data_IF_460681343957
#
_entry.id   IF_460681343957
#
_cell.length_a   1.000
_cell.length_b   1.000
_cell.length_c   1.000
_cell.angle_alpha   90.00
_cell.angle_beta   90.00
_cell.angle_gamma   90.00
#
_symmetry.space_group_name_H-M   'P 1'
#
loop_
_entity.id
_entity.type
_entity.pdbx_description
1 polymer ?
#
# COMPACT_ATOMS: atom_id res chain seq x y z
N UNK A 1 9.37 -9.77 -7.21
CA UNK A 1 7.82 -8.94 -7.12
C UNK A 1 7.07 -10.19 -6.52
N UNK A 2 6.71 -11.03 -7.23
CA UNK A 2 5.68 -12.06 -6.48
C UNK A 2 6.01 -13.30 -5.62
N UNK A 3 7.38 -13.42 -5.30
CA UNK A 3 8.00 -13.80 -4.29
C UNK A 3 8.01 -13.51 -3.06
N UNK A 4 8.81 -11.96 -3.32
CA UNK A 4 8.31 -10.82 -1.90
C UNK A 4 6.87 -10.86 -1.43
N UNK A 5 5.95 -10.47 -2.35
CA UNK A 5 4.50 -10.46 -2.33
C UNK A 5 3.76 -11.70 -1.44
N UNK A 6 3.97 -13.15 -2.05
CA UNK A 6 3.87 -14.25 -1.36
C UNK A 6 4.20 -14.21 0.47
N UNK A 7 5.57 -14.00 0.34
CA UNK A 7 5.97 -13.62 1.59
C UNK A 7 5.78 -12.86 2.63
N UNK A 8 5.43 -11.39 2.01
CA UNK A 8 4.67 -10.60 2.61
C UNK A 8 3.51 -11.23 2.89
N UNK A 9 2.61 -12.04 2.44
CA UNK A 9 1.44 -11.81 2.55
C UNK A 9 1.31 -13.38 3.46
N UNK A 10 2.69 -14.24 3.25
CA UNK A 10 2.66 -15.47 4.53
C UNK A 10 2.81 -14.44 6.13
N UNK A 11 3.43 -13.62 6.23
CA UNK A 11 4.07 -12.89 7.22
C UNK A 11 2.72 -12.31 7.50
N UNK A 12 1.98 -11.48 7.34
CA UNK A 12 0.77 -10.63 7.35
C UNK A 12 -0.18 -11.88 7.90
N UNK A 13 -0.45 -13.29 7.48
CA UNK A 13 -1.34 -13.86 8.25
C UNK A 13 -0.67 -14.27 9.40
N UNK A 14 0.83 -14.90 9.40
CA UNK A 14 1.58 -14.99 10.96
C UNK A 14 0.57 -13.27 11.60
N UNK A 15 0.81 -12.42 11.24
CA UNK A 15 0.81 -11.04 12.47
C UNK A 15 -0.69 -11.22 12.83
N UNK A 16 -1.93 -11.96 11.94
CA UNK A 16 -3.26 -11.63 12.08
C UNK A 16 -3.71 -13.21 12.77
N UNK A 17 -2.86 -14.10 13.08
CA UNK A 17 -3.18 -15.53 13.96
C UNK A 17 -3.70 -15.07 15.06
N UNK A 18 -2.75 -14.54 16.28
CA UNK A 18 -3.19 -14.23 17.41
C UNK A 18 -4.22 -13.35 17.43
N UNK A 19 -4.92 -12.76 16.82
CA UNK A 19 -6.14 -11.66 16.61
C UNK A 19 -7.62 -12.79 16.26
N UNK A 20 -7.03 -13.95 15.34
CA UNK A 20 -8.13 -14.83 15.24
C UNK A 20 -7.94 -16.11 16.49
N UNK A 21 -6.94 -16.28 16.64
CA UNK A 21 -7.21 -17.24 18.10
C UNK A 21 -7.88 -16.37 19.11
N UNK A 22 -7.44 -15.32 19.64
CA UNK A 22 -8.61 -14.47 20.44
C UNK A 22 -10.06 -14.53 20.37
N UNK A 23 -10.39 -14.26 19.04
CA UNK A 23 -11.43 -13.97 18.44
C UNK A 23 -12.70 -15.31 18.55
N UNK A 24 -11.91 -16.56 17.92
CA UNK A 24 -12.31 -17.97 17.99
C UNK A 24 -12.36 -18.77 19.42
N UNK A 25 -11.61 -18.55 20.20
CA UNK A 25 -11.34 -19.17 21.87
C UNK A 25 -11.42 -18.40 22.37
N UNK A 26 -12.86 -19.21 23.41
CA UNK A 26 -13.30 -18.46 24.80
C UNK A 26 -12.12 -18.53 26.14
N UNK A 27 -11.02 -19.04 25.43
CA UNK A 27 -9.78 -19.35 26.55
C UNK A 27 -8.88 -18.04 26.91
N UNK A 28 -9.30 -16.98 26.02
CA UNK A 28 -9.00 -15.63 27.04
C UNK A 28 -10.33 -14.75 26.66
N UNK A 29 -10.17 -14.30 27.97
CA UNK A 29 -11.54 -12.77 28.25
C UNK A 29 -10.38 -12.35 28.28
N UNK A 30 -10.60 -11.20 27.15
CA UNK A 30 -9.90 -9.69 26.94
C UNK A 30 -11.07 -9.06 27.56
N UNK A 31 -10.63 -7.73 28.33
CA UNK A 31 -11.20 -6.71 28.90
C UNK A 31 -12.01 -6.27 27.87
N UNK A 32 -13.67 -5.42 28.11
CA UNK A 32 -14.28 -4.88 27.20
C UNK A 32 -14.07 -4.00 25.90
N UNK A 33 -12.58 -3.28 26.21
CA UNK A 33 -11.92 -2.38 25.64
C UNK A 33 -11.33 -3.12 24.87
N UNK A 34 -11.28 -4.39 24.51
CA UNK A 34 -9.83 -4.62 23.52
C UNK A 34 -11.13 -5.71 22.66
N UNK A 35 -12.10 -5.45 22.60
CA UNK A 35 -13.15 -6.11 21.77
C UNK A 35 -12.91 -6.06 20.54
N UNK A 36 -12.09 -6.70 19.52
CA UNK A 36 -12.43 -6.99 18.19
C UNK A 36 -13.23 -7.50 17.50
N UNK A 37 -14.07 -6.76 16.55
CA UNK A 37 -15.44 -6.86 15.89
C UNK A 37 -15.41 -6.83 14.80
N UNK A 38 -13.88 -7.55 14.13
CA UNK A 38 -12.98 -7.76 12.50
C UNK A 38 -13.97 -9.26 12.43
N UNK A 39 -15.34 -8.88 11.16
CA UNK A 39 -16.08 -9.81 10.52
C UNK A 39 -14.94 -10.59 9.20
N UNK A 40 -15.39 -11.80 9.06
CA UNK A 40 -14.22 -12.29 8.10
C UNK A 40 -13.67 -11.68 6.78
N UNK A 41 -15.32 -11.05 6.00
CA UNK A 41 -14.95 -10.19 5.39
C UNK A 41 -13.81 -9.33 4.66
N UNK A 42 -13.63 -8.72 6.33
CA UNK A 42 -12.54 -7.62 6.16
C UNK A 42 -11.42 -8.28 6.18
N UNK A 43 -11.40 -9.21 7.02
CA UNK A 43 -10.38 -9.77 6.73
C UNK A 43 -9.66 -10.54 5.66
N UNK A 44 -10.46 -10.87 4.75
CA UNK A 44 -9.84 -11.07 3.37
C UNK A 44 -10.09 -9.69 2.62
N UNK A 45 -10.58 -8.67 2.55
CA UNK A 45 -10.49 -7.22 2.76
C UNK A 45 -8.92 -6.70 2.32
N UNK A 46 -8.62 -7.14 3.68
CA UNK A 46 -7.31 -6.67 4.34
C UNK A 46 -6.29 -7.25 3.98
N UNK A 47 -6.05 -8.91 3.47
CA UNK A 47 -4.85 -9.64 3.27
C UNK A 47 -5.23 -8.84 1.59
N UNK A 48 -6.19 -8.62 0.68
CA UNK A 48 -6.04 -8.75 -0.92
C UNK A 48 -5.77 -7.07 -0.57
N UNK A 49 -6.30 -6.24 -0.54
CA UNK A 49 -5.51 -4.60 0.11
C UNK A 49 -4.23 -4.53 0.25
N UNK A 50 -3.77 -5.69 1.05
CA UNK A 50 -2.22 -5.87 1.36
C UNK A 50 -1.19 -6.12 0.28
N UNK A 51 -1.95 -7.12 -0.20
CA UNK A 51 -0.96 -7.94 -1.51
C UNK A 51 -1.20 -6.89 -2.71
N UNK A 52 -2.17 -6.25 -2.34
CA UNK A 52 -2.08 -5.42 -4.40
C UNK A 52 -1.31 -4.01 -3.95
N UNK A 53 -1.54 -3.48 -2.76
CA UNK A 53 -0.83 -2.49 -1.75
C UNK A 53 0.88 -2.86 -2.13
N UNK A 54 1.73 -4.08 -1.58
CA UNK A 54 2.61 -4.42 -1.39
C UNK A 54 3.40 -4.52 -3.26
N UNK A 55 2.46 -4.93 -4.40
CA UNK A 55 2.65 -5.66 -5.42
C UNK A 55 3.42 -4.06 -5.59
N UNK A 56 2.22 -2.86 -5.77
CA UNK A 56 2.19 -1.64 -5.79
C UNK A 56 3.42 -1.29 -6.01
N UNK A 57 4.13 -1.08 -4.72
CA UNK A 57 5.16 -0.47 -4.50
C UNK A 57 6.16 -1.25 -4.68
N UNK A 58 6.57 -2.31 -4.26
CA UNK A 58 7.27 -3.33 -4.91
C UNK A 58 7.81 -3.13 -5.99
N UNK A 59 6.78 -2.78 -7.40
CA UNK A 59 6.62 -2.27 -8.64
C UNK A 59 7.30 -0.44 -8.51
N UNK A 60 6.96 0.38 -8.01
CA UNK A 60 7.62 1.33 -7.68
C UNK A 60 9.19 1.59 -7.18
N UNK A 61 9.42 1.06 -6.14
CA UNK A 61 10.51 0.73 -5.59
C UNK A 61 11.55 -0.43 -6.78
N UNK A 62 11.34 -0.74 -7.37
CA UNK A 62 12.01 -1.99 -8.49
C UNK A 62 12.50 -0.56 -9.39
N UNK A 63 11.49 0.10 -10.00
CA UNK A 63 11.76 0.89 -10.69
C UNK A 63 12.53 2.29 -10.59
N UNK A 64 12.10 2.91 -9.28
CA UNK A 64 12.88 3.36 -8.43
C UNK A 64 14.66 3.03 -8.97
N UNK A 65 14.66 1.84 -7.81
CA UNK A 65 15.82 1.29 -7.73
C UNK A 65 16.71 1.02 -9.35
N UNK A 66 16.44 0.81 -10.73
CA UNK A 66 16.92 0.87 -11.31
C UNK A 66 17.66 1.71 -12.01
N UNK A 67 17.24 3.11 -11.19
CA UNK A 67 17.56 4.31 -11.83
C UNK A 67 19.35 4.18 -11.52
N UNK A 68 19.80 3.89 -10.15
CA UNK A 68 20.59 4.27 -9.55
C UNK A 68 21.66 3.06 -9.64
N UNK A 69 22.86 3.69 -9.74
CA UNK A 69 24.05 2.54 -9.46
C UNK A 69 24.23 2.20 -8.18
N UNK A 70 24.36 3.07 -7.36
CA UNK A 70 24.43 2.90 -5.85
C UNK A 70 23.53 2.97 -5.06
N UNK A 71 23.12 1.77 -4.49
CA UNK A 71 22.36 1.78 -2.75
C UNK A 71 21.91 2.94 -1.98
N UNK A 72 23.00 3.89 -1.85
CA UNK A 72 22.77 5.46 -1.52
C UNK A 72 22.24 5.99 -2.51
N UNK A 73 22.18 6.11 -3.32
CA UNK A 73 21.36 7.14 -3.75
C UNK A 73 20.27 7.03 -4.48
N UNK A 74 19.68 5.44 -4.99
CA UNK A 74 18.79 4.41 -4.82
C UNK A 74 17.71 5.36 -3.42
N UNK A 75 18.29 4.99 -2.76
CA UNK A 75 17.19 6.10 -1.22
C UNK A 75 17.56 7.05 -1.08
N UNK A 76 17.99 7.83 -1.78
CA UNK A 76 17.77 9.28 -1.92
C UNK A 76 17.00 9.53 -3.36
N UNK A 77 16.36 8.97 -4.06
CA UNK A 77 15.89 8.49 -4.83
C UNK A 77 14.46 7.98 -4.32
N UNK A 78 14.14 7.24 -2.96
CA UNK A 78 12.78 6.83 -2.66
C UNK A 78 11.79 7.83 -1.88
N UNK A 79 12.48 9.11 -1.79
CA UNK A 79 11.95 9.89 -1.73
C UNK A 79 10.10 10.45 -1.88
N UNK A 80 10.00 10.18 -3.37
CA UNK A 80 8.73 10.57 -3.99
C UNK A 80 7.47 9.04 -4.03
N UNK A 81 8.05 8.42 -3.52
CA UNK A 81 7.58 7.10 -3.45
C UNK A 81 7.16 7.34 -1.53
N UNK A 82 8.31 7.77 -0.76
CA UNK A 82 7.93 7.53 0.47
C UNK A 82 6.73 8.44 0.78
N UNK A 83 6.58 9.33 -0.46
CA UNK A 83 5.39 10.60 0.13
C UNK A 83 4.06 9.95 0.46
N UNK A 84 4.08 9.14 -0.99
CA UNK A 84 2.72 8.02 -1.06
C UNK A 84 2.21 6.99 0.09
N UNK A 85 3.11 6.96 1.16
CA UNK A 85 3.32 6.17 2.08
C UNK A 85 2.88 7.66 3.08
N UNK A 86 3.71 8.37 3.72
CA UNK A 86 3.49 8.93 4.76
C UNK A 86 2.40 9.99 5.15
N UNK A 87 1.66 10.46 3.61
CA UNK A 87 0.65 11.01 3.45
C UNK A 87 -0.78 10.67 4.39
N UNK A 88 -0.98 9.40 3.37
CA UNK A 88 -2.09 8.32 3.78
C UNK A 88 -1.70 8.15 5.99
N UNK A 89 -0.66 8.02 6.16
CA UNK A 89 0.20 7.07 7.03
C UNK A 89 -0.21 8.36 8.52
N UNK A 90 -0.60 9.44 7.91
CA UNK A 90 -0.85 11.22 8.79
C UNK A 90 -1.87 11.21 8.87
N UNK A 91 -2.45 10.93 7.68
CA UNK A 91 -4.16 10.67 7.54
C UNK A 91 -5.24 10.14 8.63
N UNK A 92 -4.52 8.50 8.19
CA UNK A 92 -4.78 6.93 9.05
C UNK A 92 -4.88 7.50 10.55
N UNK A 93 -3.28 8.35 11.44
CA UNK A 93 -3.51 8.80 12.55
C UNK A 93 -4.11 9.83 13.02
N UNK A 94 -5.20 10.82 12.38
CA UNK A 94 -5.54 11.26 12.53
C UNK A 94 -7.42 10.59 13.00
N UNK A 95 -7.34 10.47 12.88
CA UNK A 95 -9.01 9.26 12.72
C UNK A 95 -8.57 8.51 13.91
N UNK A 96 -7.84 8.33 14.94
CA UNK A 96 -7.35 8.08 16.20
C UNK A 96 -8.45 9.04 17.21
N UNK A 97 -8.54 10.61 16.41
CA UNK A 97 -9.24 11.45 17.25
C UNK A 97 -10.63 11.68 16.73
N UNK A 98 -10.51 12.27 15.46
CA UNK A 98 -11.77 12.22 14.58
C UNK A 98 -11.74 11.04 13.54
N UNK A 99 -12.74 10.05 14.14
CA UNK A 99 -12.48 9.14 13.28
C UNK A 99 -13.45 8.72 11.77
N UNK A 100 -14.51 10.18 12.03
CA UNK A 100 -15.56 10.82 10.77
C UNK A 100 -14.93 11.68 10.31
N UNK A 101 -13.71 11.80 10.23
CA UNK A 101 -13.63 12.98 9.37
C UNK A 101 -13.22 13.16 7.99
N UNK A 102 -13.77 13.76 7.12
CA UNK A 102 -14.22 13.85 5.35
C UNK A 102 -13.03 13.57 4.81
N UNK A 103 -11.84 13.94 5.89
CA UNK A 103 -10.65 13.67 4.55
C UNK A 103 -10.31 12.45 4.79
N UNK A 104 -9.84 11.83 5.66
CA UNK A 104 -9.90 9.93 6.10
C UNK A 104 -10.91 9.50 5.02
N UNK A 105 -12.20 9.92 4.99
CA UNK A 105 -13.42 9.23 4.13
C UNK A 105 -13.19 9.30 2.75
N UNK A 106 -12.30 10.48 1.92
CA UNK A 106 -12.23 10.73 0.99
C UNK A 106 -10.45 9.82 0.40
N UNK A 107 -9.96 9.78 1.14
CA UNK A 107 -8.28 9.49 1.15
C UNK A 107 -8.83 7.74 1.06
N UNK A 108 -9.48 6.80 2.02
CA UNK A 108 -9.78 5.96 2.31
C UNK A 108 -10.29 5.03 0.52
N UNK A 109 -10.70 5.72 0.33
CA UNK A 109 -10.94 5.58 -1.26
C UNK A 109 -10.10 6.36 -2.75
N UNK A 110 -9.10 6.78 -2.58
CA UNK A 110 -7.91 7.37 -3.20
C UNK A 110 -6.91 6.82 -3.35
N UNK A 111 -6.59 6.23 -4.84
CA UNK A 111 -5.16 5.42 -5.14
C UNK A 111 -3.78 5.75 -4.03
N UNK A 112 -3.32 4.67 -3.87
CA UNK A 112 -2.26 4.62 -2.93
C UNK A 112 -3.10 4.71 -1.43
N UNK A 113 -3.41 6.00 -1.27
CA UNK A 113 -3.85 6.40 0.05
C UNK A 113 -5.17 5.41 0.26
N UNK A 114 -5.48 4.61 0.18
CA UNK A 114 -6.96 3.41 0.37
C UNK A 114 -5.90 2.17 0.33
N UNK A 115 -4.99 1.96 0.65
CA UNK A 115 -3.93 0.78 0.90
C UNK A 115 -3.74 0.77 2.15
N UNK A 116 -3.64 2.40 2.99
CA UNK A 116 -2.92 2.39 4.47
C UNK A 116 -4.15 3.26 5.09
N UNK A 117 -5.48 3.79 4.17
CA UNK A 117 -6.20 4.18 5.28
C UNK A 117 -7.71 3.81 5.57
N UNK A 118 -8.06 2.85 4.27
CA UNK A 118 -9.02 1.68 4.62
C UNK A 118 -8.91 0.65 5.32
N UNK A 119 -7.84 0.44 5.51
CA UNK A 119 -7.25 -0.78 6.92
C UNK A 119 -7.72 -0.07 8.04
N UNK A 120 -7.12 0.76 8.45
CA UNK A 120 -7.26 1.92 9.83
C UNK A 120 -9.04 2.11 10.09
N UNK A 121 -9.05 2.63 9.05
CA UNK A 121 -10.82 3.36 9.12
C UNK A 121 -11.52 1.97 9.20
N UNK A 122 -11.80 0.72 8.70
CA UNK A 122 -12.45 -0.53 9.21
C UNK A 122 -12.05 -1.05 10.62
N UNK A 123 -11.34 -0.44 11.60
CA UNK A 123 -11.05 -1.01 12.81
C UNK A 123 -11.50 0.31 13.73
N UNK A 124 -12.05 0.98 13.26
CA UNK A 124 -12.46 1.88 14.01
C UNK A 124 -14.27 2.76 14.30
N UNK A 125 -14.33 1.97 12.37
CA UNK A 125 -16.07 2.93 11.97
C UNK A 125 -16.59 1.37 11.63
N UNK A 126 -17.61 1.76 11.36
CA UNK A 126 -18.26 0.69 10.21
C UNK A 126 -18.23 1.55 9.18
N UNK A 127 -17.15 0.73 7.87
CA UNK A 127 -17.61 1.23 6.64
C UNK A 127 -18.66 0.57 5.87
N UNK A 128 -19.57 1.45 5.06
CA UNK A 128 -20.44 0.32 4.23
C UNK A 128 -19.98 -0.34 3.08
N UNK A 129 -20.21 -1.42 2.64
CA UNK A 129 -19.89 -2.16 1.92
C UNK A 129 -19.62 -1.83 0.52
N UNK A 130 -19.85 -1.22 0.12
CA UNK A 130 -19.75 -0.02 -1.29
C UNK A 130 -18.20 0.58 -1.25
N UNK A 131 -18.14 1.47 0.19
CA UNK A 131 -16.55 2.11 0.05
C UNK A 131 -15.41 0.96 -0.12
N UNK A 132 -15.60 -0.58 0.34
CA UNK A 132 -14.79 -1.49 -0.16
C UNK A 132 -14.89 -1.94 -1.39
N UNK A 133 -16.08 -1.83 -2.42
CA UNK A 133 -15.72 -1.69 -3.30
C UNK A 133 -14.75 -0.95 -4.14
N UNK A 134 -15.34 -0.40 -3.27
CA UNK A 134 -14.37 1.44 -4.65
C UNK A 134 -12.83 1.79 -4.46
N UNK A 135 -12.58 1.27 -2.78
CA UNK A 135 -10.92 0.84 -2.53
C UNK A 135 -10.70 -0.48 -3.50
N UNK A 136 -11.12 -1.30 -3.55
CA UNK A 136 -10.74 -2.52 -4.70
C UNK A 136 -10.70 -1.79 -6.05
N UNK A 137 -11.56 -1.44 -6.81
CA UNK A 137 -11.63 -1.22 -7.76
C UNK A 137 -10.61 -0.27 -8.09
N UNK A 138 -10.42 0.80 -6.80
CA UNK A 138 -9.24 2.00 -7.44
C UNK A 138 -7.68 1.18 -7.59
N UNK A 139 -7.52 0.20 -6.29
CA UNK A 139 -6.63 -0.04 -6.09
C UNK A 139 -6.02 -1.06 -7.14
N UNK A 140 -6.62 -2.25 -7.81
CA UNK A 140 -6.71 -2.66 -8.99
C UNK A 140 -6.52 -1.52 -10.22
N UNK A 141 -6.70 -0.98 -10.73
CA UNK A 141 -6.77 0.27 -11.26
C UNK A 141 -5.73 1.38 -11.08
N UNK A 142 -5.10 1.02 -10.10
CA UNK A 142 -3.96 1.92 -10.31
C UNK A 142 -2.44 0.78 -10.13
N UNK A 143 -2.94 -0.61 -9.61
CA UNK A 143 -1.62 -1.25 -9.97
C UNK A 143 -1.86 -1.54 -12.06
N UNK A 144 -2.51 -1.28 -12.35
CA UNK A 144 -3.12 -1.89 -14.06
C UNK A 144 -2.14 -0.55 -14.82
N UNK A 145 -2.29 0.96 -13.92
CA UNK A 145 -1.80 1.97 -14.62
C UNK A 145 -0.50 1.79 -14.04
N UNK A 146 -0.15 1.49 -12.95
CA UNK A 146 1.13 1.71 -12.59
C UNK A 146 2.61 0.85 -13.08
N UNK A 147 1.93 -0.13 -13.28
CA UNK A 147 3.05 -1.69 -13.86
C UNK A 147 3.41 -1.50 -14.85
N UNK A 148 2.78 -0.83 -16.57
CA UNK A 148 2.70 -0.38 -17.57
C UNK A 148 4.92 0.93 -17.34
N UNK A 149 4.23 1.93 -16.37
CA UNK A 149 5.31 3.17 -16.17
C UNK A 149 6.61 2.48 -15.54
N UNK A 150 6.35 1.84 -14.51
CA UNK A 150 6.94 1.20 -13.67
C UNK A 150 8.22 0.16 -14.74
N UNK A 151 7.35 -0.52 -15.49
CA UNK A 151 8.17 -1.57 -16.69
C UNK A 151 9.10 -0.68 -17.37
N UNK A 152 8.46 0.21 -18.17
CA UNK A 152 9.63 1.34 -18.72
C UNK A 152 10.15 1.84 -18.56
N UNK A 153 9.91 2.64 -17.10
CA UNK A 153 11.27 2.94 -16.07
C UNK A 153 12.36 1.85 -15.78
N UNK A 154 12.04 1.32 -15.29
CA UNK A 154 13.30 -0.09 -15.72
C UNK A 154 14.06 -0.17 -16.91
N UNK A 155 13.07 -0.26 -17.81
CA UNK A 155 13.96 -0.97 -19.13
C UNK A 155 14.87 0.50 -19.19
N UNK A 156 14.37 1.53 -19.57
CA UNK A 156 15.04 2.69 -19.86
C UNK A 156 16.45 2.97 -18.73
N UNK A 157 16.01 2.60 -16.99
CA UNK A 157 17.05 2.79 -15.95
C UNK A 157 18.11 2.00 -16.20
N UNK A 158 17.88 0.62 -16.50
CA UNK A 158 18.79 -0.22 -15.98
C UNK A 158 20.03 -0.13 -17.40
N UNK A 159 19.66 0.52 -18.51
CA UNK A 159 20.60 0.85 -19.86
C UNK A 159 20.75 2.17 -19.62
N UNK A 160 20.73 2.86 -18.94
CA UNK A 160 21.29 4.36 -18.66
C UNK A 160 22.61 4.26 -17.58
N UNK A 161 23.81 4.24 -18.21
CA UNK A 161 24.71 4.78 -16.76
C UNK A 161 25.70 5.54 -16.78
N UNK A 162 26.02 6.02 -15.85
CA UNK A 162 27.32 7.09 -15.14
C UNK A 162 26.82 8.67 -14.52
N UNK A 163 25.51 9.02 -15.38
CA UNK A 163 24.95 10.41 -14.24
C UNK A 163 23.63 9.87 -13.57
N UNK A 164 23.49 9.93 -12.42
CA UNK A 164 22.13 10.31 -11.90
C UNK A 164 21.14 11.13 -12.49
N UNK A 165 19.89 10.31 -12.78
CA UNK A 165 19.15 11.51 -13.63
C UNK A 165 18.41 12.01 -12.82
N UNK A 166 17.81 13.50 -13.50
CA UNK A 166 16.68 14.45 -12.62
C UNK A 166 15.45 13.78 -12.86
N UNK A 167 14.67 13.84 -11.92
CA UNK A 167 12.89 13.56 -11.92
C UNK A 167 12.36 14.15 -13.06
N UNK A 168 12.71 15.03 -13.81
CA UNK A 168 12.57 15.62 -15.01
C UNK A 168 12.83 14.59 -16.49
N UNK A 169 13.92 14.24 -16.03
CA UNK A 169 14.58 13.49 -17.73
C UNK A 169 13.47 11.89 -17.13
N UNK A 170 13.56 11.44 -15.78
CA UNK A 170 12.72 10.18 -16.02
C UNK A 170 11.23 10.44 -16.15
N UNK A 171 10.88 11.16 -16.08
CA UNK A 171 8.89 12.01 -16.73
C UNK A 171 9.07 11.68 -18.19
N UNK A 172 10.64 11.90 -18.87
CA UNK A 172 10.23 12.46 -20.06
C UNK A 172 10.89 10.57 -21.23
N UNK A 173 11.12 9.67 -20.46
CA UNK A 173 11.26 8.12 -20.14
C UNK A 173 10.10 7.60 -21.05
N UNK A 174 8.61 7.89 -20.34
CA UNK A 174 7.74 7.63 -20.51
C UNK A 174 7.04 7.42 -21.90
N UNK A 175 8.07 8.79 -22.65
CA UNK A 175 7.54 9.34 -23.75
C UNK A 175 8.54 8.39 -24.74
N UNK A 176 9.30 7.46 -24.35
CA UNK A 176 9.98 7.16 -25.22
C UNK A 176 8.80 5.11 -26.04
N UNK A 177 8.85 5.29 -27.19
CA UNK A 177 8.62 3.79 -27.85
C UNK A 177 9.24 3.18 -27.76
N UNK A 178 9.73 2.21 -27.49
CA UNK A 178 10.72 0.73 -28.01
C UNK A 178 9.67 0.36 -28.25
#
# INVERSE_FOLDING_TARGET
>A
IFGSAITGLLQMIVWLSPIILLMSTTLYILPAKFSFDISAGQMIFLLFNFFVGLITFLGLFAAVGSIFESAQEAQSGLMPIMILIIIPFFIALTMMQNPTNEIAKIASMFPFASIIVMPAKMMLVDVPTWQFIVAIVVNILTVIAIFPIAGKIYSVGILRTGKKPKWSEVIKWLKYNY
#
